data_IF_047957312746
#
_entry.id   IF_047957312746
#
_cell.length_a   1.000
_cell.length_b   1.000
_cell.length_c   1.000
_cell.angle_alpha   90.00
_cell.angle_beta   90.00
_cell.angle_gamma   90.00
#
_symmetry.space_group_name_H-M   'P 1'
#
loop_
_entity.id
_entity.type
_entity.pdbx_description
1 polymer ?
#
# COMPACT_ATOMS: atom_id res chain seq x y z
N UNK A 1 -7.94 -11.41 23.65
CA UNK A 1 -8.27 -12.42 21.78
C UNK A 1 -9.33 -11.00 21.33
N UNK A 2 -8.98 -10.13 20.33
CA UNK A 2 -9.03 -8.94 19.45
C UNK A 2 -9.96 -9.67 18.62
N UNK A 3 -11.78 -9.62 18.73
CA UNK A 3 -12.41 -10.21 18.34
C UNK A 3 -12.74 -9.61 16.50
N UNK A 4 -12.41 -10.70 15.87
CA UNK A 4 -12.15 -10.15 14.04
C UNK A 4 -13.57 -10.46 13.33
N UNK A 5 -14.90 -10.47 14.07
CA UNK A 5 -16.13 -10.88 13.77
C UNK A 5 -16.67 -9.52 14.21
N UNK A 6 -16.50 -8.70 14.15
CA UNK A 6 -17.32 -7.28 13.92
C UNK A 6 -17.78 -6.63 12.98
N UNK A 7 -18.73 -6.57 12.47
CA UNK A 7 -19.24 -6.27 10.83
C UNK A 7 -18.78 -5.32 10.14
N UNK A 8 -18.42 -3.66 11.14
CA UNK A 8 -17.90 -3.05 10.44
C UNK A 8 -16.30 -3.24 10.13
N UNK A 9 -15.46 -4.26 10.90
CA UNK A 9 -14.23 -4.56 10.73
C UNK A 9 -14.07 -5.56 9.52
N UNK A 10 -15.03 -6.05 9.37
CA UNK A 10 -15.31 -7.12 8.07
C UNK A 10 -15.39 -6.04 6.77
N UNK A 11 -16.33 -5.60 7.21
CA UNK A 11 -16.51 -3.96 6.08
C UNK A 11 -15.59 -3.69 5.96
N UNK A 12 -14.67 -2.72 6.53
CA UNK A 12 -13.30 -2.18 6.55
C UNK A 12 -12.24 -3.06 5.66
N UNK A 13 -12.54 -4.34 5.92
CA UNK A 13 -10.99 -5.22 4.85
C UNK A 13 -11.82 -5.31 3.79
N UNK A 14 -12.65 -5.55 3.50
CA UNK A 14 -13.74 -5.99 2.21
C UNK A 14 -13.48 -4.44 1.67
N UNK A 15 -13.95 -3.39 2.30
CA UNK A 15 -13.42 -2.14 0.95
C UNK A 15 -11.94 -1.76 1.16
N UNK A 16 -10.98 -2.31 2.01
CA UNK A 16 -9.28 -2.38 1.59
C UNK A 16 -8.96 -3.19 0.50
N UNK A 17 -9.79 -4.28 0.62
CA UNK A 17 -9.18 -5.74 -0.28
C UNK A 17 -9.47 -4.87 -1.54
N UNK A 18 -10.97 -4.41 -1.69
CA UNK A 18 -11.50 -4.12 -3.39
C UNK A 18 -10.59 -3.06 -3.72
N UNK A 19 -10.00 -1.97 -3.24
CA UNK A 19 -9.39 -0.86 -3.60
C UNK A 19 -7.82 -1.56 -3.69
N UNK A 20 -7.36 -2.28 -2.81
CA UNK A 20 -6.26 -3.31 -3.38
C UNK A 20 -6.35 -3.88 -4.99
N UNK A 21 -7.08 -4.54 -5.18
CA UNK A 21 -7.48 -5.28 -6.36
C UNK A 21 -7.97 -4.33 -7.18
N UNK A 22 -8.40 -3.44 -7.19
CA UNK A 22 -8.61 -2.18 -8.06
C UNK A 22 -7.57 -1.57 -8.68
N UNK A 23 -6.49 -1.26 -7.88
CA UNK A 23 -5.53 -0.85 -8.01
C UNK A 23 -4.19 -2.19 -8.41
N UNK A 24 -3.84 -3.13 -8.38
CA UNK A 24 -3.56 -4.15 -9.35
C UNK A 24 -4.34 -4.59 -10.26
N UNK A 25 -5.56 -4.68 -10.67
CA UNK A 25 -6.15 -4.49 -12.03
C UNK A 25 -5.76 -3.89 -13.23
N UNK A 26 -5.98 -2.56 -12.23
CA UNK A 26 -5.33 -0.97 -13.17
C UNK A 26 -4.04 -1.69 -13.76
N UNK A 27 -2.50 -2.65 -12.81
CA UNK A 27 -2.06 -2.75 -13.79
C UNK A 27 -1.31 -3.82 -14.55
N UNK A 28 -1.32 -3.26 -15.63
CA UNK A 28 -1.46 -4.29 -16.79
C UNK A 28 -0.56 -6.27 -16.61
N UNK A 29 0.69 -5.14 -15.88
CA UNK A 29 1.39 -6.45 -15.78
C UNK A 29 1.54 -7.64 -14.40
N UNK A 30 0.60 -6.47 -13.24
CA UNK A 30 0.69 -7.45 -12.30
C UNK A 30 -0.98 -8.48 -12.32
N UNK A 31 -1.51 -7.23 -13.15
CA UNK A 31 -3.56 -8.11 -13.17
C UNK A 31 -2.84 -9.25 -14.37
N UNK A 32 -2.11 -9.58 -15.59
CA UNK A 32 -1.55 -10.34 -16.00
C UNK A 32 -0.64 -11.50 -15.37
N UNK A 33 -0.20 -11.41 -14.05
CA UNK A 33 0.73 -12.29 -13.57
C UNK A 33 -0.39 -13.97 -13.39
N UNK A 34 1.13 -14.65 -13.08
CA UNK A 34 0.77 -16.04 -12.99
C UNK A 34 0.13 -16.18 -11.15
N UNK A 35 0.78 -15.18 -10.30
CA UNK A 35 0.00 -15.38 -9.15
C UNK A 35 -0.72 -14.80 -8.72
N UNK A 36 -1.30 -13.46 -9.32
CA UNK A 36 -2.58 -12.34 -9.32
C UNK A 36 -3.87 -13.23 -9.98
N UNK A 37 -3.49 -13.79 -11.13
CA UNK A 37 -4.76 -14.56 -11.97
C UNK A 37 -5.13 -15.82 -11.01
N UNK A 38 -4.07 -16.31 -10.23
CA UNK A 38 -4.19 -17.76 -9.34
C UNK A 38 -4.91 -17.15 -7.97
N UNK A 39 -4.77 -16.31 -7.72
CA UNK A 39 -5.12 -15.42 -6.54
C UNK A 39 -6.70 -15.13 -6.91
N UNK A 40 -7.24 -14.87 -8.13
CA UNK A 40 -8.69 -14.31 -8.16
C UNK A 40 -9.39 -15.13 -8.97
N UNK A 41 -8.74 -16.17 -9.48
CA UNK A 41 -9.67 -17.19 -10.58
C UNK A 41 -9.30 -18.19 -10.13
N UNK A 42 -8.66 -18.78 -8.95
CA UNK A 42 -7.75 -20.13 -8.78
C UNK A 42 -8.51 -21.02 -7.57
N UNK A 43 -7.73 -22.13 -6.94
CA UNK A 43 -8.94 -22.92 -6.38
C UNK A 43 -9.03 -21.94 -5.14
N UNK A 44 -9.83 -22.06 -3.68
CA UNK A 44 -10.22 -21.79 -2.75
C UNK A 44 -9.18 -21.89 -1.80
N UNK A 45 -8.33 -22.41 -1.97
CA UNK A 45 -6.74 -22.76 -1.14
C UNK A 45 -5.75 -22.38 -2.00
N UNK A 46 -5.52 -20.81 -2.20
CA UNK A 46 -4.57 -20.18 -3.17
C UNK A 46 -3.29 -20.69 -2.12
N UNK A 47 -3.04 -20.10 -1.06
CA UNK A 47 -1.97 -20.74 -0.25
C UNK A 47 -1.47 -22.26 -0.80
N UNK A 48 -2.03 -22.78 -0.50
CA UNK A 48 -1.16 -24.72 -1.39
C UNK A 48 -1.15 -24.26 -3.16
N UNK A 49 -2.16 -23.72 -3.96
CA UNK A 49 -1.83 -23.51 -5.03
C UNK A 49 -0.67 -22.44 -5.14
N UNK A 50 -0.09 -21.77 -4.53
CA UNK A 50 1.02 -20.65 -5.05
C UNK A 50 2.27 -21.30 -5.05
N UNK A 51 2.21 -22.20 -3.62
CA UNK A 51 3.49 -23.26 -3.51
C UNK A 51 4.10 -23.94 -5.22
N UNK A 52 3.12 -24.59 -5.97
CA UNK A 52 3.48 -24.60 -7.43
C UNK A 52 3.56 -23.82 -8.44
N UNK A 53 3.76 -22.48 -7.69
CA UNK A 53 4.29 -21.52 -8.63
C UNK A 53 5.84 -21.55 -9.10
N UNK A 54 6.88 -21.45 -10.25
CA UNK A 54 7.66 -21.51 -10.60
C UNK A 54 8.33 -20.52 -10.36
N UNK A 55 9.60 -20.10 -9.30
CA UNK A 55 9.94 -19.61 -8.53
C UNK A 55 11.20 -19.04 -9.40
N UNK A 56 10.98 -17.72 -10.41
CA UNK A 56 12.49 -17.09 -11.32
C UNK A 56 13.77 -16.91 -10.55
N UNK A 57 14.65 -17.44 -11.28
CA UNK A 57 15.97 -16.77 -10.56
C UNK A 57 16.55 -15.58 -11.18
N UNK A 58 17.39 -14.66 -10.65
CA UNK A 58 17.30 -13.22 -10.81
C UNK A 58 17.57 -13.31 -12.02
N UNK A 59 18.54 -14.20 -12.96
CA UNK A 59 18.84 -13.92 -14.70
C UNK A 59 17.70 -13.91 -15.43
N UNK A 60 16.12 -14.58 -14.99
CA UNK A 60 15.13 -14.92 -15.73
C UNK A 60 14.21 -13.79 -15.52
N UNK A 61 14.32 -13.17 -14.21
CA UNK A 61 13.66 -12.05 -13.57
C UNK A 61 14.09 -10.86 -14.33
N UNK A 62 15.21 -10.58 -14.79
CA UNK A 62 16.16 -9.87 -14.91
C UNK A 62 15.88 -9.50 -16.63
N UNK A 63 15.64 -10.71 -17.14
CA UNK A 63 15.24 -11.13 -18.68
C UNK A 63 13.95 -10.14 -18.80
N UNK A 64 12.92 -10.59 -17.94
CA UNK A 64 11.55 -9.96 -18.01
C UNK A 64 11.23 -8.83 -17.82
N UNK A 65 12.27 -7.92 -17.20
CA UNK A 65 12.41 -6.93 -16.83
C UNK A 65 12.75 -6.08 -17.88
N UNK A 66 14.25 -6.45 -18.64
CA UNK A 66 14.33 -5.64 -19.88
C UNK A 66 13.33 -5.87 -20.70
N UNK A 67 12.48 -6.87 -20.97
CA UNK A 67 11.76 -6.99 -21.84
C UNK A 67 10.08 -5.97 -22.33
N UNK A 68 9.87 -6.17 -20.63
CA UNK A 68 8.82 -5.59 -19.85
C UNK A 68 8.63 -3.88 -20.38
N UNK A 69 9.86 -3.93 -19.80
CA UNK A 69 10.46 -2.21 -18.99
C UNK A 69 11.32 -1.49 -19.80
N UNK A 70 11.93 -1.98 -21.47
CA UNK A 70 12.42 -1.83 -22.24
C UNK A 70 12.72 -0.63 -21.76
N UNK A 71 12.23 0.80 -22.42
CA UNK A 71 11.85 2.09 -21.84
C UNK A 71 12.66 2.65 -20.80
N UNK A 72 12.89 1.53 -19.51
CA UNK A 72 13.53 2.53 -18.48
C UNK A 72 15.27 1.62 -18.23
N UNK A 73 15.29 0.65 -19.54
CA UNK A 73 16.71 0.36 -19.64
C UNK A 73 17.32 0.82 -20.19
N UNK A 74 17.02 2.09 -20.84
CA UNK A 74 17.57 3.02 -21.68
C UNK A 74 17.65 4.36 -20.58
N UNK A 75 17.60 4.41 -19.55
CA UNK A 75 18.12 5.52 -18.95
C UNK A 75 19.76 5.25 -18.17
N UNK A 76 20.69 6.64 -18.09
CA UNK A 76 21.71 6.31 -17.11
C UNK A 76 21.82 6.09 -15.96
N UNK A 77 23.29 5.35 -15.46
CA UNK A 77 22.55 5.29 -14.55
C UNK A 77 23.03 6.95 -13.27
N UNK A 78 22.39 7.14 -12.49
CA UNK A 78 22.87 8.12 -12.08
C UNK A 78 22.53 8.65 -10.56
N UNK A 79 23.53 8.67 -9.93
CA UNK A 79 24.15 8.71 -8.55
C UNK A 79 22.99 9.75 -7.80
N UNK A 80 22.82 10.38 -8.28
CA UNK A 80 22.12 11.64 -7.51
C UNK A 80 20.58 11.03 -7.19
N UNK A 81 20.42 9.87 -8.04
CA UNK A 81 19.01 9.30 -7.75
C UNK A 81 18.75 8.73 -6.26
N UNK A 82 20.49 8.68 -5.68
CA UNK A 82 20.34 8.40 -4.24
C UNK A 82 19.81 9.01 -3.38
N UNK A 83 19.99 10.47 -3.79
CA UNK A 83 19.86 11.37 -2.82
C UNK A 83 18.43 11.68 -2.55
N UNK A 84 17.43 11.74 -4.21
CA UNK A 84 16.73 11.55 -4.49
C UNK A 84 15.53 10.65 -3.76
N UNK A 85 15.64 9.66 -3.59
CA UNK A 85 15.07 8.41 -3.05
C UNK A 85 15.49 8.44 -1.12
N UNK A 86 16.09 9.06 -1.00
CA UNK A 86 16.51 9.72 0.15
C UNK A 86 15.42 11.02 1.02
N UNK A 87 15.50 11.63 0.04
CA UNK A 87 14.72 12.73 0.03
C UNK A 87 13.03 12.39 -0.04
N UNK A 88 12.68 11.89 -0.89
CA UNK A 88 11.50 10.62 -0.75
C UNK A 88 10.94 10.03 0.42
N UNK A 89 11.76 9.38 0.82
CA UNK A 89 11.71 8.08 1.71
C UNK A 89 11.64 9.39 3.38
N UNK A 90 12.11 10.19 3.33
CA UNK A 90 12.12 11.10 4.54
C UNK A 90 10.70 12.01 4.61
N UNK A 91 10.27 12.45 2.97
CA UNK A 91 9.18 12.82 3.29
C UNK A 91 7.76 12.12 3.27
N UNK A 92 7.71 10.92 2.42
CA UNK A 92 6.59 9.95 2.86
C UNK A 92 6.23 9.41 3.91
N UNK A 93 7.56 9.11 4.82
CA UNK A 93 7.52 8.83 6.23
C UNK A 93 7.20 9.85 7.17
N UNK A 94 7.12 10.84 6.79
CA UNK A 94 6.65 12.32 7.63
C UNK A 94 5.24 12.34 7.33
N UNK A 95 5.09 12.41 6.04
CA UNK A 95 3.56 12.16 5.43
C UNK A 95 2.75 11.11 5.95
N UNK A 96 3.38 10.02 6.05
CA UNK A 96 2.67 8.81 6.80
C UNK A 96 2.15 9.03 8.42
N UNK A 97 3.09 9.68 9.35
CA UNK A 97 3.32 9.69 10.00
C UNK A 97 1.96 11.23 10.58
N UNK A 98 1.96 11.88 9.64
CA UNK A 98 0.63 12.99 10.34
C UNK A 98 -0.62 12.48 9.74
N UNK A 99 -0.41 11.50 8.77
CA UNK A 99 -1.84 10.62 8.23
C UNK A 99 -2.31 10.34 9.35
N UNK A 100 -0.97 8.97 10.32
CA UNK A 100 -1.87 8.56 11.59
C UNK A 100 -2.38 9.31 12.63
N UNK A 101 -1.48 10.14 12.97
CA UNK A 101 -2.33 11.04 13.64
C UNK A 101 -3.21 11.79 13.22
N UNK A 102 -3.43 12.37 12.29
CA UNK A 102 -4.72 12.27 11.83
C UNK A 102 -5.93 11.40 11.45
N UNK A 103 -5.85 10.50 11.24
CA UNK A 103 -6.87 9.35 11.09
C UNK A 103 -7.79 9.08 12.86
N UNK A 104 -6.29 9.58 13.68
CA UNK A 104 -6.92 9.30 14.91
C UNK A 104 -8.11 10.47 15.85
N UNK A 105 -7.80 11.62 14.80
CA UNK A 105 -8.52 12.84 14.97
C UNK A 105 -9.76 12.21 14.17
N UNK A 106 -9.86 11.94 13.07
CA UNK A 106 -11.11 12.19 12.22
C UNK A 106 -12.19 10.54 12.70
N UNK A 107 -11.36 9.63 12.99
CA UNK A 107 -11.83 8.35 14.09
C UNK A 107 -12.91 9.22 15.29
N UNK A 108 -11.81 9.36 15.73
CA UNK A 108 -12.78 10.83 17.08
C UNK A 108 -14.23 11.35 16.46
N UNK A 109 -14.36 11.85 15.68
CA UNK A 109 -15.12 12.77 14.47
C UNK A 109 -16.09 11.72 14.17
N UNK A 110 -15.51 10.98 13.96
CA UNK A 110 -16.51 9.82 13.08
C UNK A 110 -17.33 9.14 14.54
N UNK A 111 -16.57 8.93 15.42
CA UNK A 111 -17.53 7.92 16.68
C UNK A 111 -18.19 9.28 17.41
N UNK A 112 -17.95 10.57 17.44
CA UNK A 112 -18.76 11.48 17.94
C UNK A 112 -19.96 11.90 17.54
N UNK A 113 -19.65 11.55 16.24
CA UNK A 113 -20.97 11.99 14.95
C UNK A 113 -22.05 11.10 15.44
N UNK A 114 -21.36 9.98 15.81
CA UNK A 114 -22.75 8.87 15.70
C UNK A 114 -23.31 9.03 17.37
N UNK A 115 -22.63 9.99 18.29
CA UNK A 115 -23.35 10.07 19.27
C UNK A 115 -24.24 11.43 19.31
N UNK A 116 -23.54 11.94 18.38
CA UNK A 116 -24.66 13.46 18.23
C UNK A 116 -25.71 13.10 17.57
N UNK A 117 -26.07 11.85 16.73
CA UNK A 117 -26.57 11.50 16.15
C UNK A 117 -28.08 10.94 16.76
N UNK A 118 -27.52 10.24 18.08
CA UNK A 118 -28.55 9.75 18.96
C UNK A 118 -29.36 10.78 19.63
N UNK A 119 -28.46 11.44 20.49
CA UNK A 119 -28.82 12.78 21.26
C UNK A 119 -29.68 13.97 20.44
N UNK A 120 -29.76 13.95 19.38
CA UNK A 120 -30.44 14.87 18.17
C UNK A 120 -31.67 13.91 17.82
N UNK A 121 -31.64 12.83 17.83
CA UNK A 121 -32.52 12.00 17.19
C UNK A 121 -33.72 12.11 18.73
N UNK A 122 -33.31 12.01 19.86
CA UNK A 122 -33.79 11.79 21.48
C UNK A 122 -34.57 12.93 21.69
N UNK A 123 -33.55 14.18 21.19
CA UNK A 123 -34.48 15.53 21.81
C UNK A 123 -35.38 15.87 20.31
N UNK A 124 -35.80 15.54 19.89
CA UNK A 124 -36.77 15.50 18.72
C UNK A 124 -38.11 14.31 19.42
N UNK A 125 -37.64 13.22 19.55
CA UNK A 125 -38.55 12.13 20.41
C UNK A 125 -39.03 13.20 21.37
N UNK A 126 -38.06 13.93 22.52
CA UNK A 126 -38.74 14.10 23.23
C UNK A 126 -39.98 15.75 23.20
N UNK A 127 -39.14 16.86 22.17
CA UNK A 127 -40.65 17.48 22.03
C UNK A 127 -41.92 16.97 21.24
N UNK A 128 -41.63 15.88 20.75
CA UNK A 128 -43.15 15.35 19.96
C UNK A 128 -43.92 15.29 21.31
N UNK A 129 -43.07 14.06 22.38
CA UNK A 129 -43.23 13.87 23.64
C UNK A 129 -44.29 14.68 24.88
N UNK A 130 -43.49 15.55 24.80
CA UNK A 130 -43.91 17.16 25.67
C UNK A 130 -45.15 17.81 24.74
N UNK A 131 -45.06 17.94 23.00
CA UNK A 131 -46.13 18.54 23.09
C UNK A 131 -47.68 18.20 22.62
N UNK A 132 -47.05 16.50 22.90
CA UNK A 132 -48.37 15.45 22.90
C UNK A 132 -49.06 15.33 24.11
N UNK A 133 -48.26 15.75 25.00
CA UNK A 133 -49.14 15.73 26.72
C UNK A 133 -49.19 17.35 26.90
N UNK A 134 -48.81 18.47 26.28
CA UNK A 134 -49.17 19.57 26.56
C UNK A 134 -50.70 19.75 25.68
N UNK A 135 -50.97 19.36 24.53
CA UNK A 135 -51.98 18.95 23.85
C UNK A 135 -53.15 18.58 24.37
N UNK A 136 -53.08 18.03 25.37
CA UNK A 136 -54.16 18.03 26.45
C UNK A 136 -54.82 18.79 27.11
N UNK A 137 -53.62 19.73 27.81
CA UNK A 137 -53.68 21.11 28.20
C UNK A 137 -54.64 21.94 27.56
N UNK A 138 -54.72 21.97 26.17
CA UNK A 138 -54.99 22.68 25.03
C UNK A 138 -54.01 23.86 24.37
N UNK A 139 -52.82 23.29 24.79
CA UNK A 139 -51.98 23.99 23.77
C UNK A 139 -51.66 23.63 22.39
N UNK A 140 -51.65 24.32 21.34
CA UNK A 140 -51.15 23.63 20.09
C UNK A 140 -49.93 22.06 20.22
N UNK A 141 -50.28 21.21 19.33
CA UNK A 141 -49.60 20.48 18.76
C UNK A 141 -48.80 20.61 17.86
N UNK A 142 -47.30 19.99 18.17
CA UNK A 142 -45.89 20.29 17.11
C UNK A 142 -45.77 18.78 16.78
N UNK A 143 -45.79 18.56 16.00
CA UNK A 143 -45.24 17.15 15.21
C UNK A 143 -44.09 17.71 14.47
N UNK A 144 -43.08 17.05 14.86
CA UNK A 144 -41.47 16.95 13.94
C UNK A 144 -41.21 15.79 13.63
N UNK A 145 -41.05 15.71 12.47
CA UNK A 145 -41.10 14.03 11.92
C UNK A 145 -38.80 13.71 12.34
N UNK A 146 -38.75 13.03 13.19
CA UNK A 146 -36.77 12.83 13.44
C UNK A 146 -36.45 12.61 11.95
N UNK A 147 -35.49 12.80 12.10
CA UNK A 147 -34.17 12.12 11.14
C UNK A 147 -33.79 10.79 11.10
N UNK A 148 -34.63 9.87 10.91
CA UNK A 148 -33.84 8.49 11.10
C UNK A 148 -32.89 7.74 10.15
N UNK A 149 -32.23 8.89 9.11
CA UNK A 149 -31.13 8.24 8.25
C UNK A 149 -30.20 9.59 8.48
N UNK A 150 -29.11 9.95 9.24
CA UNK A 150 -28.31 10.46 9.48
C UNK A 150 -27.16 9.82 8.31
N UNK A 151 -26.37 10.70 7.42
CA UNK A 151 -24.89 10.11 7.10
C UNK A 151 -23.58 11.24 7.74
N UNK A 152 -23.28 10.23 8.07
CA UNK A 152 -21.49 10.66 8.61
C UNK A 152 -20.91 11.11 8.05
N UNK A 153 -20.65 12.60 7.94
CA UNK A 153 -19.49 13.03 6.89
C UNK A 153 -17.98 12.59 6.94
N UNK A 154 -17.30 12.41 8.27
CA UNK A 154 -16.17 11.80 8.35
C UNK A 154 -16.00 10.51 7.77
N UNK A 155 -17.28 9.81 7.39
CA UNK A 155 -16.96 8.26 6.90
C UNK A 155 -15.83 8.52 5.64
N UNK A 156 -15.75 9.49 4.90
CA UNK A 156 -15.27 9.30 3.43
C UNK A 156 -13.96 10.32 3.56
N UNK A 157 -13.46 11.00 5.12
CA UNK A 157 -12.02 10.95 5.52
C UNK A 157 -11.88 10.09 6.64
N UNK A 158 -12.30 9.21 7.12
CA UNK A 158 -11.82 7.86 7.51
C UNK A 158 -11.14 6.91 6.48
N UNK A 159 -12.16 6.96 5.63
CA UNK A 159 -11.54 5.72 4.56
C UNK A 159 -10.43 6.32 3.74
N UNK A 160 -10.60 7.38 3.46
CA UNK A 160 -9.72 8.21 2.59
C UNK A 160 -8.04 7.83 3.51
N UNK A 161 -8.19 8.64 4.57
CA UNK A 161 -7.34 8.64 5.41
C UNK A 161 -6.54 7.29 5.48
N UNK A 162 -6.79 5.90 5.80
CA UNK A 162 -6.39 4.55 5.89
C UNK A 162 -6.31 3.99 4.38
N UNK A 163 -6.33 4.70 3.71
CA UNK A 163 -6.31 4.41 2.28
C UNK A 163 -5.09 5.25 2.09
N UNK A 164 -4.55 6.08 2.69
CA UNK A 164 -3.40 7.50 2.19
C UNK A 164 -2.27 6.38 2.53
N UNK A 165 -2.49 5.96 4.45
CA UNK A 165 -1.93 5.42 5.32
C UNK A 165 -1.03 4.29 4.46
N UNK A 166 -1.91 2.91 4.12
CA UNK A 166 -1.45 1.67 3.02
C UNK A 166 -0.40 2.69 1.87
N UNK A 167 -1.49 3.52 0.89
CA UNK A 167 -0.67 4.05 0.00
C UNK A 167 1.26 4.42 0.05
N UNK A 168 1.45 5.35 1.54
CA UNK A 168 2.42 5.71 1.82
C UNK A 168 3.24 4.67 2.07
N UNK A 169 2.68 3.65 2.81
CA UNK A 169 3.73 2.50 3.27
C UNK A 169 4.18 2.07 2.08
N UNK A 170 3.40 1.50 1.11
CA UNK A 170 3.39 0.85 -0.36
C UNK A 170 4.48 1.50 -1.11
N UNK A 171 4.47 2.97 -1.03
CA UNK A 171 5.69 3.75 -1.77
C UNK A 171 6.89 3.68 -1.12
N UNK A 172 7.29 3.54 0.50
CA UNK A 172 8.26 3.50 1.07
C UNK A 172 8.57 1.67 0.80
N UNK A 173 7.94 0.83 1.06
CA UNK A 173 8.15 0.14 1.08
C UNK A 173 9.00 -0.41 -0.46
N UNK A 174 8.43 0.07 -1.58
CA UNK A 174 9.01 0.08 -2.60
C UNK A 174 10.28 0.43 -3.06
N UNK A 175 10.23 1.55 -2.79
CA UNK A 175 11.58 2.61 -2.52
C UNK A 175 12.58 1.62 -1.69
N UNK A 176 12.50 1.19 -0.70
CA UNK A 176 13.23 -0.04 0.58
C UNK A 176 13.32 -0.93 0.12
N UNK A 177 12.90 -1.98 -1.24
CA UNK A 177 12.91 -3.69 -1.47
C UNK A 177 14.10 -3.32 -2.92
N UNK A 178 14.36 -2.00 -3.29
CA UNK A 178 15.77 -1.37 -4.20
C UNK A 178 17.10 -1.58 -3.13
N UNK A 179 17.25 -1.35 -2.42
CA UNK A 179 17.80 -1.49 -1.25
C UNK A 179 18.73 -3.00 -0.61
N UNK A 180 17.54 -3.76 -0.71
CA UNK A 180 17.90 -5.29 -0.83
C UNK A 180 18.49 -5.68 -2.12
N UNK A 181 17.75 -5.37 -2.94
CA UNK A 181 18.57 -5.89 -4.58
C UNK A 181 20.25 -5.01 -3.77
N UNK A 182 20.53 -4.02 -3.66
CA UNK A 182 21.59 -3.69 -4.30
C UNK A 182 22.37 -4.61 -3.07
N UNK A 183 22.33 -5.06 -1.91
CA UNK A 183 22.60 -5.73 -1.07
C UNK A 183 22.77 -7.29 -1.35
N UNK A 184 21.97 -7.84 -2.06
CA UNK A 184 22.27 -9.04 -2.60
C UNK A 184 23.23 -8.62 -4.06
N UNK A 185 23.31 -8.04 -4.46
CA UNK A 185 24.17 -7.46 -5.32
C UNK A 185 25.60 -7.76 -4.62
N UNK A 186 26.06 -6.63 -3.25
CA UNK A 186 26.80 -6.82 -2.99
C UNK A 186 27.30 -8.07 -2.17
N UNK A 187 26.72 -8.88 -2.00
CA UNK A 187 26.80 -10.05 -1.45
C UNK A 187 27.25 -10.75 -2.65
N UNK A 188 26.46 -11.23 -3.63
CA UNK A 188 27.57 -11.72 -5.30
C UNK A 188 28.86 -11.53 -5.46
N UNK A 189 29.11 -9.64 -5.68
CA UNK A 189 30.07 -9.39 -5.69
C UNK A 189 31.41 -9.93 -4.73
N UNK A 190 30.98 -10.11 -3.43
CA UNK A 190 31.86 -10.83 -2.70
C UNK A 190 32.02 -11.93 -2.49
N UNK A 191 31.17 -12.91 -3.18
CA UNK A 191 31.06 -14.84 -3.81
C UNK A 191 32.05 -14.45 -5.21
N UNK A 192 32.10 -13.68 -6.05
CA UNK A 192 33.01 -13.39 -6.61
C UNK A 192 34.17 -13.38 -6.79
N UNK A 193 34.73 -12.47 -5.39
CA UNK A 193 35.71 -12.65 -4.93
C UNK A 193 36.37 -13.00 -4.39
N UNK A 194 35.49 -13.97 -3.70
CA UNK A 194 36.10 -15.52 -2.84
C UNK A 194 36.30 -16.42 -3.81
N UNK A 195 35.46 -16.54 -5.40
CA UNK A 195 35.95 -17.44 -6.39
C UNK A 195 37.45 -17.01 -7.32
N UNK A 196 37.39 -15.66 -7.31
CA UNK A 196 38.50 -15.06 -7.86
C UNK A 196 40.01 -15.57 -7.03
N UNK A 197 39.98 -15.66 -5.71
CA UNK A 197 40.78 -15.53 -4.74
C UNK A 197 41.30 -17.26 -4.70
N UNK A 198 40.50 -17.85 -4.50
CA UNK A 198 40.23 -19.75 -5.00
C UNK A 198 41.38 -19.99 -6.05
N UNK A 199 40.69 -19.10 -7.18
CA UNK A 199 41.20 -19.48 -8.79
C UNK A 199 42.99 -19.36 -8.78
N UNK A 200 42.93 -18.00 -8.09
CA UNK A 200 44.23 -17.93 -8.21
C UNK A 200 45.16 -18.80 -7.40
N UNK A 201 44.63 -19.56 -5.82
CA UNK A 201 45.11 -20.47 -5.33
C UNK A 201 45.31 -22.04 -5.69
N UNK A 202 44.31 -21.70 -6.96
CA UNK A 202 44.46 -23.41 -7.35
C UNK A 202 45.32 -23.40 -8.57
N UNK A 203 45.47 -22.45 -9.22
CA UNK A 203 46.34 -22.17 -10.54
C UNK A 203 48.14 -21.93 -10.02
N UNK A 204 48.28 -21.52 -8.70
CA UNK A 204 49.33 -21.73 -7.89
C UNK A 204 49.70 -22.88 -7.08
N UNK A 205 48.75 -23.95 -7.24
CA UNK A 205 48.80 -25.11 -6.78
C UNK A 205 48.71 -25.23 -4.78
N UNK A 206 48.38 -24.08 -3.94
CA UNK A 206 48.05 -23.77 -2.66
C UNK A 206 46.68 -24.29 -2.29
N UNK A 207 47.03 -26.12 -2.04
CA UNK A 207 45.66 -26.47 -1.54
C UNK A 207 45.46 -25.79 -0.39
N UNK A 208 43.74 -25.49 -0.46
CA UNK A 208 42.84 -25.23 0.55
C UNK A 208 42.69 -26.66 1.32
N UNK A 209 42.33 -26.33 2.57
CA UNK A 209 42.00 -27.53 3.67
C UNK A 209 40.49 -28.25 2.77
N UNK A 210 39.94 -28.02 2.02
CA UNK A 210 38.36 -28.48 1.86
C UNK A 210 39.10 -29.25 0.47
N UNK A 211 40.32 -29.06 -0.04
CA UNK A 211 41.13 -29.69 -1.41
C UNK A 211 41.77 -30.83 -0.93
N UNK A 212 42.16 -31.55 0.28
CA UNK A 212 42.74 -31.94 1.13
C UNK A 212 41.85 -33.74 0.33
N UNK A 213 40.42 -33.61 0.59
CA UNK A 213 39.85 -34.37 0.58
C UNK A 213 39.09 -34.64 -0.59
N UNK A 214 39.34 -34.22 -1.40
CA UNK A 214 38.67 -34.18 -3.19
C UNK A 214 39.75 -34.95 -4.38
N UNK A 215 38.96 -35.93 -4.95
CA UNK A 215 39.39 -36.57 -5.73
C UNK A 215 39.30 -36.04 -6.97
N UNK A 216 39.41 -34.93 -7.22
CA UNK A 216 39.47 -34.39 -8.61
C UNK A 216 40.70 -33.63 -8.92
N UNK A 217 41.15 -33.47 -10.16
CA UNK A 217 42.27 -33.11 -10.40
C UNK A 217 42.27 -31.38 -10.38
N UNK A 218 43.89 -31.29 -10.39
CA UNK A 218 43.65 -29.45 -10.84
C UNK A 218 43.07 -28.88 -11.78
N UNK A 219 43.23 -29.77 -13.09
CA UNK A 219 42.42 -28.80 -14.06
C UNK A 219 41.19 -29.08 -14.27
N UNK A 220 40.61 -29.96 -13.24
CA UNK A 220 39.10 -29.97 -13.24
C UNK A 220 38.39 -28.80 -12.24
N UNK A 221 39.13 -28.80 -11.54
CA UNK A 221 38.82 -27.91 -10.01
C UNK A 221 39.19 -26.55 -10.85
N UNK A 222 39.96 -26.29 -11.37
CA UNK A 222 40.27 -24.81 -12.32
C UNK A 222 39.12 -24.35 -13.41
N UNK A 223 38.63 -25.91 -13.90
CA UNK A 223 37.16 -25.66 -14.95
C UNK A 223 35.99 -25.31 -14.15
N UNK A 224 35.65 -25.95 -13.12
CA UNK A 224 34.89 -25.91 -12.16
C UNK A 224 34.64 -24.76 -10.90
N UNK A 225 35.72 -24.06 -11.20
CA UNK A 225 35.83 -22.59 -10.59
C UNK A 225 35.57 -21.50 -11.49
N UNK A 226 35.97 -21.83 -12.53
CA UNK A 226 35.89 -20.77 -13.68
C UNK A 226 34.96 -21.08 -14.49
N UNK A 227 33.71 -21.88 -14.29
CA UNK A 227 32.25 -22.12 -14.76
C UNK A 227 32.13 -21.30 -13.54
N UNK A 228 32.04 -21.57 -12.20
CA UNK A 228 31.22 -21.04 -11.25
C UNK A 228 31.72 -19.48 -11.07
N UNK A 229 32.70 -18.59 -11.45
CA UNK A 229 33.19 -17.45 -11.51
C UNK A 229 31.90 -16.96 -12.99
N UNK A 230 32.16 -17.61 -13.96
CA UNK A 230 30.75 -16.87 -15.20
C UNK A 230 29.48 -16.93 -14.53
N UNK A 231 29.12 -18.06 -14.12
CA UNK A 231 27.36 -17.79 -13.45
C UNK A 231 27.64 -16.62 -12.46
N UNK A 232 28.37 -16.61 -11.84
CA UNK A 232 28.39 -15.69 -10.41
C UNK A 232 28.38 -13.99 -11.33
N UNK A 233 28.96 -14.02 -12.52
CA UNK A 233 29.00 -12.30 -13.29
C UNK A 233 27.92 -12.63 -14.12
N UNK A 234 27.27 -13.51 -14.13
CA UNK A 234 26.08 -13.16 -15.12
C UNK A 234 25.41 -12.90 -13.80
N UNK A 235 24.89 -12.97 -13.09
CA UNK A 235 23.76 -13.40 -12.05
C UNK A 235 24.53 -11.51 -11.18
N UNK A 236 25.36 -10.71 -11.02
CA UNK A 236 25.90 -9.77 -10.59
C UNK A 236 25.36 -8.88 -12.21
N UNK A 237 25.55 -8.98 -12.89
CA UNK A 237 25.08 -8.56 -14.65
C UNK A 237 23.05 -8.25 -14.38
N UNK A 238 22.67 -9.41 -14.07
CA UNK A 238 21.46 -9.74 -13.97
C UNK A 238 20.60 -8.57 -12.71
N UNK A 239 21.24 -8.47 -11.24
CA UNK A 239 21.09 -7.62 -10.57
C UNK A 239 21.12 -6.32 -10.50
N UNK A 240 22.29 -6.14 -11.51
CA UNK A 240 22.84 -4.72 -11.62
C UNK A 240 21.83 -4.23 -13.16
N UNK A 241 21.05 -4.78 -13.99
CA UNK A 241 19.78 -4.43 -14.96
C UNK A 241 18.65 -4.24 -14.15
N UNK A 242 18.25 -5.32 -12.79
CA UNK A 242 17.02 -5.08 -12.98
C UNK A 242 16.89 -3.87 -11.60
N UNK A 243 18.34 -3.22 -10.91
CA UNK A 243 18.45 -2.15 -9.88
C UNK A 243 18.44 -0.99 -10.70
N UNK A 244 19.18 -1.14 -12.00
CA UNK A 244 18.81 0.36 -13.03
C UNK A 244 17.51 0.71 -13.29
N UNK A 245 16.78 -0.67 -14.05
CA UNK A 245 15.43 -0.40 -14.31
C UNK A 245 14.25 -0.28 -13.26
N UNK A 246 14.28 -0.76 -11.99
CA UNK A 246 14.01 -0.78 -10.82
C UNK A 246 14.02 1.08 -10.57
N UNK A 247 15.31 1.36 -10.36
CA UNK A 247 15.15 2.66 -10.05
C UNK A 247 14.70 3.86 -11.02
N UNK A 248 15.17 3.97 -12.02
CA UNK A 248 14.32 4.26 -13.46
C UNK A 248 13.16 4.62 -13.57
N UNK A 249 12.22 3.22 -13.39
CA UNK A 249 10.96 3.43 -13.46
C UNK A 249 10.20 3.79 -11.95
N UNK A 250 10.68 3.41 -10.90
CA UNK A 250 10.31 4.15 -9.60
C UNK A 250 10.62 6.39 -10.01
N UNK A 251 11.63 6.63 -10.16
CA UNK A 251 12.12 7.89 -9.85
C UNK A 251 11.32 8.74 -11.26
N UNK A 252 11.21 8.19 -12.67
CA UNK A 252 10.70 8.88 -13.60
C UNK A 252 9.07 8.22 -14.38
N UNK A 253 8.24 7.54 -13.36
CA UNK A 253 7.60 7.39 -13.60
C UNK A 253 6.24 7.07 -12.31
N UNK A 254 6.72 6.34 -10.84
CA UNK A 254 6.10 6.18 -10.20
C UNK A 254 5.77 7.32 -9.03
N UNK A 255 7.23 7.56 -8.82
CA UNK A 255 7.17 9.03 -7.80
C UNK A 255 6.11 10.29 -8.33
N UNK A 256 6.68 10.80 -9.42
CA UNK A 256 5.86 11.64 -10.07
C UNK A 256 4.67 11.42 -9.82
N UNK A 257 3.93 9.87 -10.62
CA UNK A 257 2.58 10.13 -10.39
C UNK A 257 2.01 9.81 -9.09
N UNK A 258 2.62 9.29 -8.35
CA UNK A 258 1.93 9.21 -6.82
C UNK A 258 1.76 10.85 -6.38
N UNK A 259 3.00 11.75 -6.95
CA UNK A 259 2.83 12.69 -6.22
C UNK A 259 1.47 13.31 -7.13
N UNK A 260 1.14 13.42 -8.31
CA UNK A 260 0.32 14.33 -8.87
C UNK A 260 -1.43 13.51 -7.98
N UNK A 261 -1.41 12.13 -8.23
CA UNK A 261 -2.42 11.41 -7.91
C UNK A 261 -2.70 11.94 -6.34
N UNK A 262 -2.12 12.15 -5.15
CA UNK A 262 -2.18 13.03 -3.85
C UNK A 262 -3.17 13.95 -4.18
N UNK A 263 -2.84 14.98 -4.95
CA UNK A 263 -3.57 16.01 -5.04
C UNK A 263 -5.17 16.15 -5.60
N UNK A 264 -4.91 15.16 -6.83
CA UNK A 264 -6.34 15.17 -7.38
C UNK A 264 -7.16 14.42 -6.29
N UNK A 265 -6.47 13.32 -5.23
CA UNK A 265 -7.55 12.90 -4.68
C UNK A 265 -7.98 13.45 -2.85
N UNK A 266 -7.19 14.18 -2.39
CA UNK A 266 -7.38 15.04 -1.47
C UNK A 266 -8.45 15.99 -1.96
N UNK A 267 -8.08 16.98 -3.02
CA UNK A 267 -9.48 17.28 -4.03
C UNK A 267 -10.58 16.97 -3.73
N UNK A 268 -10.58 15.62 -4.32
CA UNK A 268 -11.88 14.79 -4.46
C UNK A 268 -12.16 14.64 -2.89
N UNK A 269 -11.63 14.18 -2.20
CA UNK A 269 -12.21 14.15 -1.09
C UNK A 269 -12.57 14.67 -0.37
N UNK A 270 -11.99 16.17 -0.25
CA UNK A 270 -12.51 17.64 0.28
C UNK A 270 -14.08 18.25 -0.47
N UNK A 271 -14.06 17.85 -1.23
CA UNK A 271 -15.31 18.16 -2.14
C UNK A 271 -16.46 17.25 -1.53
N UNK A 272 -16.24 15.79 -1.45
CA UNK A 272 -17.18 14.93 -0.71
C UNK A 272 -17.29 15.55 0.73
N UNK A 273 -16.29 15.50 1.39
CA UNK A 273 -16.58 15.67 2.68
C UNK A 273 -17.54 16.77 2.61
N UNK A 274 -17.38 18.06 2.49
CA UNK A 274 -18.16 19.28 2.48
C UNK A 274 -19.25 19.36 2.21
N UNK A 275 -19.45 18.24 0.80
CA UNK A 275 -21.20 18.48 0.60
C UNK A 275 -21.63 17.41 1.35
N UNK A 276 -21.39 16.68 2.31
CA UNK A 276 -21.81 15.37 2.94
C UNK A 276 -22.04 16.45 4.20
N UNK A 277 -20.94 17.20 5.12
CA UNK A 277 -21.19 17.67 5.90
C UNK A 277 -22.70 18.80 5.31
N UNK A 278 -22.27 19.61 4.79
CA UNK A 278 -23.42 20.65 4.17
C UNK A 278 -24.52 20.00 3.79
N UNK A 279 -25.02 19.44 3.45
CA UNK A 279 -26.55 18.19 3.19
C UNK A 279 -26.71 18.27 4.80
N UNK A 280 -26.23 17.49 6.05
CA UNK A 280 -26.42 16.95 7.24
C UNK A 280 -26.84 18.10 8.10
N UNK A 281 -25.80 19.27 8.21
CA UNK A 281 -26.20 20.37 8.95
C UNK A 281 -27.18 20.98 7.98
N UNK A 282 -27.53 21.07 7.34
CA UNK A 282 -28.68 22.12 7.02
C UNK A 282 -30.07 21.40 6.57
N UNK A 283 -30.30 19.85 6.80
CA UNK A 283 -31.10 19.64 7.26
C UNK A 283 -31.40 18.91 8.41
N UNK A 284 -30.22 19.75 9.29
CA UNK A 284 -30.65 19.86 10.93
C UNK A 284 -31.05 21.18 11.43
N UNK A 285 -30.82 22.01 10.49
CA UNK A 285 -31.03 23.46 10.47
C UNK A 285 -32.67 23.46 9.90
N UNK A 286 -32.94 22.96 9.19
CA UNK A 286 -34.11 23.29 8.84
C UNK A 286 -35.48 22.21 9.90
N UNK A 287 -34.96 21.23 10.42
CA UNK A 287 -35.78 20.74 11.43
C UNK A 287 -35.42 21.49 12.57
N UNK A 288 -34.59 22.11 13.07
CA UNK A 288 -34.48 23.16 14.34
C UNK A 288 -35.79 24.40 14.26
N UNK A 289 -35.57 24.82 12.67
CA UNK A 289 -36.59 25.73 12.17
C UNK A 289 -38.01 25.26 12.55
N UNK A 290 -37.97 24.59 12.11
CA UNK A 290 -39.66 23.86 12.53
C UNK A 290 -40.26 23.44 13.61
N UNK A 291 -39.24 23.25 14.42
CA UNK A 291 -39.50 22.98 15.69
C UNK A 291 -39.82 24.96 16.47
N UNK A 292 -38.93 25.31 16.33
CA UNK A 292 -38.84 27.04 16.36
C UNK A 292 -40.63 27.50 15.83
N UNK A 293 -40.45 27.17 14.53
CA UNK A 293 -42.45 27.68 13.42
C UNK A 293 -43.41 26.92 14.27
N UNK A 294 -42.98 25.83 14.79
CA UNK A 294 -44.37 24.95 15.54
C UNK A 294 -44.52 25.94 17.03
N UNK A 295 -43.62 26.30 17.74
CA UNK A 295 -44.07 27.05 18.95
C UNK A 295 -44.31 28.45 19.02
N UNK A 296 -44.69 29.43 17.52
CA UNK A 296 -44.83 30.71 17.34
C UNK A 296 -46.34 29.81 17.02
#
# INVERSE_FOLDING_TARGET
MIGNMINNFVQQRMKLLDLFLTKVAGITHLYNSEEFQLFIRGPSDFRKASESLEKDNVVEASRRFQNHFAEFAMYPNNDYWKIEFEECLTFFRSGRDLMQKFEVVVKKNFDYFDSFRKESTAIVHLVNNLSEYFSAFGIKEVSITPKENFSNPYCVLLDWTRSEILDLLAIIEAIEKQYELEKHLSKSEEKLSKFNTKLEKAKTGKKTFSQYFSSKTKEQLVEEIGKAISREKEVISAYQNLIKIIKARLINLELPRFKQQKVDKLEMVMRTYISSSKTEFETLISQLQQIDQGFN
#
